data_IF_006071624921
#
_entry.id   IF_006071624921
#
_cell.length_a   1.000
_cell.length_b   1.000
_cell.length_c   1.000
_cell.angle_alpha   90.00
_cell.angle_beta   90.00
_cell.angle_gamma   90.00
#
_symmetry.space_group_name_H-M   'P 1'
#
loop_
_entity.id
_entity.type
_entity.pdbx_description
1 polymer ?
#
# COMPACT_ATOMS: atom_id res chain seq x y z
N UNK A 1 22.81 13.61 3.88
CA UNK A 1 22.40 11.89 3.49
C UNK A 1 21.94 11.37 4.64
N UNK A 2 20.73 11.20 4.51
CA UNK A 2 20.16 10.85 5.76
C UNK A 2 20.01 9.28 5.84
N UNK A 3 20.91 8.43 6.45
CA UNK A 3 20.94 6.80 6.31
C UNK A 3 19.77 6.20 6.97
N UNK A 4 19.40 5.58 6.24
CA UNK A 4 18.36 4.52 6.76
C UNK A 4 19.41 3.12 6.91
N UNK A 5 19.83 2.87 7.96
CA UNK A 5 20.32 1.63 8.62
C UNK A 5 19.62 0.79 9.65
N UNK A 6 19.36 0.25 9.21
CA UNK A 6 18.88 -1.37 9.57
C UNK A 6 20.09 -2.62 10.04
N UNK A 7 21.14 -2.25 10.09
CA UNK A 7 22.33 -2.95 10.87
C UNK A 7 22.22 -3.79 11.70
N UNK A 8 22.04 -5.24 11.34
CA UNK A 8 22.37 -6.72 12.46
C UNK A 8 21.29 -6.89 13.33
N UNK A 9 21.47 -8.68 13.25
CA UNK A 9 20.24 -9.71 12.68
C UNK A 9 19.63 -10.31 13.83
N UNK A 10 18.61 -9.92 13.32
CA UNK A 10 17.02 -10.64 13.51
C UNK A 10 16.40 -10.81 12.69
N UNK A 11 15.94 -11.72 12.26
CA UNK A 11 14.64 -11.92 11.72
C UNK A 11 13.95 -10.62 11.03
N UNK A 12 14.82 -10.43 9.29
CA UNK A 12 14.25 -9.36 8.10
C UNK A 12 13.53 -8.33 8.09
N UNK A 13 14.42 -7.14 8.91
CA UNK A 13 13.94 -5.58 9.08
C UNK A 13 14.32 -5.39 7.29
N UNK A 14 13.65 -5.92 6.26
CA UNK A 14 13.47 -5.67 5.14
C UNK A 14 12.70 -4.11 5.15
N UNK A 15 12.98 -3.10 4.09
CA UNK A 15 11.96 -2.11 3.70
C UNK A 15 11.09 -2.68 2.88
N UNK A 16 9.76 -2.40 3.09
CA UNK A 16 9.05 -3.16 3.04
C UNK A 16 7.89 -2.25 1.50
N UNK A 17 7.50 -2.90 0.52
CA UNK A 17 7.02 -1.83 -0.57
C UNK A 17 6.27 -0.47 -0.53
N UNK A 18 5.48 -0.85 0.58
CA UNK A 18 5.07 0.31 1.22
C UNK A 18 5.78 1.86 1.35
N UNK A 19 6.69 1.61 2.38
CA UNK A 19 7.91 2.00 2.54
C UNK A 19 8.90 2.77 1.67
N UNK A 20 8.67 1.55 0.38
CA UNK A 20 9.81 2.02 -0.71
C UNK A 20 9.09 2.73 -1.55
N UNK A 21 7.74 2.76 -1.73
CA UNK A 21 6.73 3.41 -2.89
C UNK A 21 6.86 5.15 -1.81
N UNK A 22 6.65 5.05 -0.96
CA UNK A 22 6.69 6.39 0.01
C UNK A 22 7.88 6.89 0.24
N UNK A 23 9.24 6.49 0.12
CA UNK A 23 10.26 6.89 -0.08
C UNK A 23 10.92 7.10 -1.35
N UNK A 24 10.37 6.64 -2.53
CA UNK A 24 10.62 6.79 -3.97
C UNK A 24 9.63 7.95 -4.42
N UNK A 25 8.60 8.37 -3.48
CA UNK A 25 7.54 9.19 -4.13
C UNK A 25 8.11 10.86 -3.51
N UNK A 26 8.72 10.68 -2.27
CA UNK A 26 9.19 12.31 -1.98
C UNK A 26 10.85 12.32 -2.50
N UNK A 27 11.37 11.49 -2.94
CA UNK A 27 12.88 11.49 -3.92
C UNK A 27 11.95 11.94 -5.27
N UNK A 28 10.97 11.71 -5.69
CA UNK A 28 10.57 12.37 -6.66
C UNK A 28 10.09 13.38 -6.52
N UNK A 29 9.47 14.19 -5.90
CA UNK A 29 8.91 15.27 -5.85
C UNK A 29 10.16 15.98 -5.59
N UNK A 30 11.09 16.17 -4.96
CA UNK A 30 12.33 16.70 -4.93
C UNK A 30 13.11 16.86 -5.66
N UNK A 31 13.29 15.70 -6.36
CA UNK A 31 14.01 15.80 -7.73
C UNK A 31 13.48 16.14 -8.96
N UNK A 32 12.16 16.47 -9.01
CA UNK A 32 11.08 17.10 -9.65
C UNK A 32 11.58 18.16 -10.62
N UNK A 33 12.38 18.73 -9.47
CA UNK A 33 12.03 20.87 -9.47
C UNK A 33 10.95 21.39 -9.98
N UNK A 34 10.03 20.72 -9.56
CA UNK A 34 8.53 21.57 -10.24
C UNK A 34 7.67 21.56 -8.94
N UNK A 35 8.19 21.49 -7.61
CA UNK A 35 8.00 21.24 -6.35
C UNK A 35 8.78 22.67 -5.16
N UNK A 36 8.24 23.18 -4.57
CA UNK A 36 9.02 23.67 -3.69
C UNK A 36 8.72 22.52 -2.57
N UNK A 37 9.54 23.24 -1.08
CA UNK A 37 9.72 21.55 -0.27
C UNK A 37 8.41 22.02 0.60
N UNK A 38 7.77 23.55 0.49
CA UNK A 38 5.96 22.90 0.86
C UNK A 38 5.12 22.84 0.37
N UNK A 39 5.30 22.90 -0.88
CA UNK A 39 4.26 22.14 -1.82
C UNK A 39 4.11 20.58 -1.68
N UNK A 40 5.46 20.00 -1.91
CA UNK A 40 5.98 18.89 -1.86
C UNK A 40 5.20 18.29 -0.26
N UNK A 41 5.07 19.12 1.25
CA UNK A 41 4.90 18.42 2.06
C UNK A 41 3.60 19.08 2.38
N UNK A 42 2.69 19.79 1.66
CA UNK A 42 1.40 19.82 1.28
C UNK A 42 0.67 18.34 0.33
N UNK A 43 1.41 18.13 -0.75
CA UNK A 43 1.02 17.05 -1.36
C UNK A 43 0.70 15.38 -0.52
N UNK A 44 2.24 15.77 0.73
CA UNK A 44 2.11 14.10 1.50
C UNK A 44 1.27 14.88 2.59
N UNK A 45 0.52 15.76 3.14
CA UNK A 45 -0.52 15.78 4.29
C UNK A 45 -1.68 15.89 3.48
N UNK A 46 -2.20 16.21 2.35
CA UNK A 46 -3.19 16.25 1.82
C UNK A 46 -3.73 14.32 2.19
N UNK A 47 -2.73 13.29 1.29
CA UNK A 47 -2.52 12.26 1.38
C UNK A 47 -2.90 11.93 -0.11
N UNK A 48 -1.85 12.42 -1.35
CA UNK A 48 -1.90 11.85 -2.45
C UNK A 48 -1.55 10.35 -2.53
N UNK A 49 -0.94 10.09 -1.26
CA UNK A 49 0.16 8.82 -1.62
C UNK A 49 -0.85 7.32 -1.12
N UNK A 50 -2.42 7.91 -0.41
CA UNK A 50 -2.98 6.95 -0.15
C UNK A 50 -4.20 7.07 -1.75
N UNK A 51 -4.36 8.46 -2.02
CA UNK A 51 -5.17 8.50 -3.38
C UNK A 51 -4.71 7.21 -4.60
N UNK A 52 -3.20 7.68 -4.04
CA UNK A 52 -2.54 6.65 -5.34
C UNK A 52 -2.46 4.70 -4.94
N UNK A 53 -2.08 4.37 -3.83
CA UNK A 53 -2.55 3.45 -2.97
C UNK A 53 -4.34 2.78 -3.72
N UNK A 54 -5.12 3.54 -3.28
CA UNK A 54 -6.47 3.32 -3.90
C UNK A 54 -6.54 2.91 -5.33
N UNK A 55 -6.39 3.91 -5.76
CA UNK A 55 -6.35 3.65 -7.18
C UNK A 55 -5.75 2.42 -7.79
N UNK A 56 -4.36 2.47 -7.44
CA UNK A 56 -3.91 0.79 -7.82
C UNK A 56 -3.86 -0.67 -7.16
N UNK A 57 -5.13 -0.44 -6.42
CA UNK A 57 -6.14 -1.67 -5.56
C UNK A 57 -7.36 -2.07 -6.12
N UNK A 58 -7.83 -0.69 -6.57
CA UNK A 58 -8.73 -0.57 -7.50
C UNK A 58 -8.96 -1.46 -8.42
N UNK A 59 -7.86 -1.59 -9.64
CA UNK A 59 -7.56 -2.00 -10.42
C UNK A 59 -7.57 -4.13 -9.79
N UNK A 60 -7.11 -4.03 -8.98
CA UNK A 60 -6.83 -5.50 -8.57
C UNK A 60 -8.29 -6.03 -7.88
N UNK A 61 -8.99 -5.05 -7.21
CA UNK A 61 -10.59 -5.29 -6.92
C UNK A 61 -11.59 -5.68 -7.84
N UNK A 62 -11.26 -4.69 -9.19
CA UNK A 62 -12.10 -5.12 -10.08
C UNK A 62 -11.78 -6.21 -11.18
N UNK A 63 -10.32 -6.62 -11.03
CA UNK A 63 -9.95 -7.71 -11.78
C UNK A 63 -10.51 -9.06 -10.95
N UNK A 64 -10.71 -9.02 -9.59
CA UNK A 64 -10.91 -10.08 -8.56
C UNK A 64 -12.52 -10.67 -9.00
N UNK A 65 -13.64 -9.75 -8.99
CA UNK A 65 -14.46 -9.13 -9.20
C UNK A 65 -15.01 -10.05 -10.20
N UNK A 66 -14.27 -9.81 -11.66
CA UNK A 66 -14.68 -10.24 -12.71
C UNK A 66 -14.15 -11.69 -12.97
N UNK A 67 -13.01 -11.44 -12.14
CA UNK A 67 -12.53 -13.17 -12.05
C UNK A 67 -13.57 -14.35 -11.59
N UNK A 68 -14.23 -13.89 -10.57
CA UNK A 68 -15.39 -14.82 -9.70
C UNK A 68 -16.78 -14.78 -10.81
N UNK A 69 -17.19 -13.80 -11.35
CA UNK A 69 -17.64 -14.15 -12.48
C UNK A 69 -17.55 -14.90 -13.45
N UNK A 70 -16.51 -15.02 -13.93
CA UNK A 70 -15.78 -15.49 -15.08
C UNK A 70 -15.60 -17.25 -14.63
N UNK A 71 -15.54 -17.39 -13.37
CA UNK A 71 -15.14 -18.91 -12.70
C UNK A 71 -16.92 -18.88 -12.46
N UNK A 72 -17.57 -18.96 -12.40
CA UNK A 72 -18.88 -18.67 -11.63
C UNK A 72 -19.00 -19.22 -10.30
N UNK A 73 -18.14 -18.94 -9.06
CA UNK A 73 -17.96 -18.77 -8.09
C UNK A 73 -19.66 -18.91 -7.13
N UNK A 74 -19.91 -19.68 -6.41
CA UNK A 74 -21.02 -19.81 -5.37
C UNK A 74 -20.80 -18.96 -4.33
N UNK A 75 -22.11 -18.70 -4.15
CA UNK A 75 -22.05 -17.83 -2.68
C UNK A 75 -21.27 -18.17 -1.80
N UNK A 76 -20.27 -17.67 -0.81
CA UNK A 76 -19.67 -17.71 0.32
C UNK A 76 -20.34 -17.71 1.48
N UNK A 77 -19.90 -18.82 2.38
CA UNK A 77 -19.89 -18.66 3.57
C UNK A 77 -19.33 -18.96 4.69
N UNK A 78 -18.77 -18.37 5.66
CA UNK A 78 -17.93 -18.86 6.32
C UNK A 78 -18.12 -20.03 7.21
N UNK A 79 -17.01 -20.60 7.15
CA UNK A 79 -16.90 -21.81 8.53
C UNK A 79 -17.11 -21.70 9.69
N UNK A 80 -18.05 -22.88 10.71
CA UNK A 80 -18.29 -22.11 11.91
C UNK A 80 -17.24 -22.58 12.39
N UNK A 81 -16.20 -23.13 12.61
CA UNK A 81 -15.28 -24.03 13.02
C UNK A 81 -14.24 -22.49 13.37
N UNK A 82 -13.74 -21.91 12.15
CA UNK A 82 -12.96 -20.42 12.07
C UNK A 82 -13.44 -19.14 12.80
N UNK A 83 -14.69 -19.68 13.29
CA UNK A 83 -15.62 -18.45 14.26
C UNK A 83 -15.63 -18.98 15.78
N UNK A 84 -14.73 -17.95 16.38
CA UNK A 84 -14.82 -18.16 17.94
C UNK A 84 -16.55 -17.84 18.96
N UNK A 85 -17.17 -18.70 18.79
CA UNK A 85 -18.49 -18.66 19.58
C UNK A 85 -18.04 -18.40 21.30
N UNK A 86 -17.93 -17.32 21.70
CA UNK A 86 -17.97 -17.74 23.66
C UNK A 86 -18.92 -17.20 24.28
N UNK A 87 -19.22 -17.99 24.58
CA UNK A 87 -20.67 -18.16 25.50
C UNK A 87 -20.79 -16.96 26.91
#
# INVERSE_FOLDING_TARGET
MRRFISTQPAHEPVLNVDGCIGALFLDLLAASGCFSEAEAAQIVEIGYLNALFVVARSIGLVGHALDQKRLQQPLYRHPWEDVLYTS
#
